data_IF_700784607103
#
_entry.id   IF_700784607103
#
_cell.length_a   1.000
_cell.length_b   1.000
_cell.length_c   1.000
_cell.angle_alpha   90.00
_cell.angle_beta   90.00
_cell.angle_gamma   90.00
#
_symmetry.space_group_name_H-M   'P 1'
#
loop_
_entity.id
_entity.type
_entity.pdbx_description
1 polymer ?
#
# COMPACT_ATOMS: atom_id res chain seq x y z
N UNK A 1 -1.95 -5.33 -9.06
CA UNK A 1 -2.62 -6.60 -8.22
C UNK A 1 -2.06 -6.72 -7.05
N UNK A 2 -3.22 -7.37 -6.30
CA UNK A 2 -2.98 -7.13 -4.85
C UNK A 2 -2.18 -8.28 -4.17
N UNK A 3 -1.24 -8.04 -3.35
CA UNK A 3 -0.21 -9.26 -3.38
C UNK A 3 -1.04 -10.36 -2.63
N UNK A 4 -0.22 -11.93 -3.10
CA UNK A 4 -0.99 -12.93 -2.22
C UNK A 4 0.00 -13.56 -1.04
N UNK A 5 -0.50 -13.71 0.17
CA UNK A 5 -0.22 -14.07 1.24
C UNK A 5 0.35 -15.70 1.26
N UNK A 6 2.15 -15.69 1.50
CA UNK A 6 2.62 -16.69 1.53
C UNK A 6 2.42 -18.07 2.21
N UNK A 7 1.74 -17.96 3.30
CA UNK A 7 1.01 -18.93 4.52
C UNK A 7 -0.18 -19.29 4.02
N UNK A 8 -1.04 -18.39 3.66
CA UNK A 8 -2.27 -18.47 3.93
C UNK A 8 -3.54 -18.22 2.46
N UNK A 9 -2.49 -18.22 1.14
CA UNK A 9 -2.80 -18.07 0.07
C UNK A 9 -3.56 -16.61 -0.14
N UNK A 10 -4.04 -15.98 0.39
CA UNK A 10 -5.38 -14.84 0.55
C UNK A 10 -4.66 -13.87 -0.04
N UNK A 11 -5.50 -13.07 -0.65
CA UNK A 11 -5.11 -11.32 -1.42
C UNK A 11 -5.09 -10.62 -0.47
N UNK A 12 -3.70 -10.10 0.21
CA UNK A 12 -4.25 -9.36 1.73
C UNK A 12 -3.37 -8.13 1.15
N UNK A 13 -3.82 -6.94 1.54
CA UNK A 13 -3.45 -5.69 2.42
C UNK A 13 -3.57 -4.50 3.17
N UNK A 14 -2.99 -4.17 3.92
CA UNK A 14 -1.70 -4.36 4.06
C UNK A 14 -0.80 -5.97 4.29
N UNK A 15 0.39 -5.59 4.03
CA UNK A 15 1.22 -6.89 4.36
C UNK A 15 3.05 -6.96 4.96
N UNK A 16 3.29 -7.74 5.42
CA UNK A 16 4.49 -7.46 5.43
C UNK A 16 5.37 -8.71 4.50
N UNK A 17 6.66 -8.09 4.33
CA UNK A 17 7.53 -8.81 3.55
C UNK A 17 8.63 -9.61 4.11
N UNK A 18 9.22 -10.53 3.82
CA UNK A 18 10.21 -11.25 4.38
C UNK A 18 11.15 -11.62 3.51
N UNK A 19 12.27 -11.20 2.40
CA UNK A 19 12.71 -11.12 2.03
C UNK A 19 11.90 -10.56 0.49
N UNK A 20 11.98 -11.72 -0.44
CA UNK A 20 10.70 -12.00 -1.68
C UNK A 20 9.80 -12.25 -1.43
N UNK A 21 8.87 -12.75 0.09
CA UNK A 21 7.68 -13.49 0.24
C UNK A 21 7.20 -12.28 0.90
N UNK A 22 5.68 -12.32 0.33
CA UNK A 22 4.27 -11.67 1.32
C UNK A 22 3.89 -12.25 2.14
N UNK A 23 3.51 -11.73 3.11
CA UNK A 23 2.81 -12.30 4.67
C UNK A 23 1.94 -11.59 4.77
N UNK A 24 0.63 -11.64 4.72
CA UNK A 24 -0.63 -11.37 4.83
C UNK A 24 -0.88 -10.71 6.77
N UNK A 25 -1.55 -9.18 7.13
CA UNK A 25 -1.65 -8.87 8.44
C UNK A 25 -1.87 -9.92 9.22
N UNK A 26 -2.41 -10.63 9.29
CA UNK A 26 -3.54 -12.11 10.52
C UNK A 26 -1.86 -13.09 10.39
N UNK A 27 -1.41 -13.29 9.43
CA UNK A 27 -0.64 -14.10 9.42
C UNK A 27 0.63 -13.75 9.99
N UNK A 28 0.98 -12.72 9.58
CA UNK A 28 2.24 -12.05 10.38
C UNK A 28 2.06 -11.78 11.82
N UNK A 29 1.22 -11.58 12.03
CA UNK A 29 0.40 -11.06 13.51
C UNK A 29 0.73 -12.59 14.27
N UNK A 30 0.13 -13.47 13.36
CA UNK A 30 0.29 -14.90 14.21
C UNK A 30 1.49 -15.55 14.75
N UNK A 31 2.45 -15.02 13.41
CA UNK A 31 4.19 -15.30 13.22
C UNK A 31 4.87 -14.15 13.90
N UNK A 32 4.28 -13.46 15.19
CA UNK A 32 5.05 -12.28 15.85
C UNK A 32 6.08 -11.99 14.67
N UNK A 33 5.42 -11.40 13.80
CA UNK A 33 6.56 -10.75 12.61
C UNK A 33 6.11 -9.26 12.60
N UNK A 34 5.29 -8.73 12.79
CA UNK A 34 4.54 -7.37 13.44
C UNK A 34 5.55 -6.36 14.61
N UNK A 35 5.91 -7.28 15.94
CA UNK A 35 6.92 -6.90 16.38
C UNK A 35 8.35 -6.18 15.53
N UNK A 36 8.64 -7.13 14.81
CA UNK A 36 9.81 -7.35 13.97
C UNK A 36 10.11 -6.09 12.87
N UNK A 37 8.63 -6.28 12.45
CA UNK A 37 8.70 -5.20 11.55
C UNK A 37 8.56 -3.59 12.09
N UNK A 38 8.60 -3.49 13.24
CA UNK A 38 8.51 -2.36 13.93
C UNK A 38 9.86 -2.02 13.99
N UNK A 39 11.19 -2.66 14.17
CA UNK A 39 12.22 -2.41 14.84
C UNK A 39 13.09 -2.11 12.96
N UNK A 40 13.47 -0.86 13.29
CA UNK A 40 14.07 -0.38 11.88
C UNK A 40 15.31 -1.30 11.60
N UNK A 41 14.95 -2.60 11.66
CA UNK A 41 16.61 -3.05 11.13
C UNK A 41 15.85 -4.69 10.88
N UNK A 42 16.43 -5.61 9.67
CA UNK A 42 16.29 -6.78 9.62
C UNK A 42 15.65 -6.87 7.72
N UNK A 43 14.95 -8.46 7.72
CA UNK A 43 14.63 -8.46 6.58
C UNK A 43 12.79 -8.37 6.14
N UNK A 44 12.22 -7.80 7.30
CA UNK A 44 10.96 -7.81 7.78
C UNK A 44 10.47 -6.40 7.54
N UNK A 45 9.70 -6.06 6.54
CA UNK A 45 9.22 -4.46 6.14
C UNK A 45 8.18 -4.58 5.93
N UNK A 46 7.66 -3.97 6.52
CA UNK A 46 5.73 -3.18 6.70
C UNK A 46 5.62 -2.37 5.49
N UNK A 47 4.95 -2.88 4.63
CA UNK A 47 4.13 -2.40 3.58
C UNK A 47 2.97 -1.93 3.61
N UNK A 48 3.20 -0.81 4.38
CA UNK A 48 2.19 0.19 4.24
C UNK A 48 1.44 0.93 2.99
N UNK A 49 0.52 1.36 2.17
CA UNK A 49 -0.05 2.07 1.34
C UNK A 49 0.17 3.32 1.33
N UNK A 50 1.39 4.34 0.58
CA UNK A 50 1.82 5.42 1.29
C UNK A 50 0.41 6.40 0.59
N UNK A 51 -0.88 6.64 1.10
CA UNK A 51 -1.40 7.99 1.13
C UNK A 51 -0.82 8.72 -0.33
N UNK A 52 -1.06 9.20 -1.31
CA UNK A 52 -0.45 10.37 -2.00
C UNK A 52 -1.57 11.58 -2.12
N UNK A 53 -1.45 12.40 -1.35
CA UNK A 53 -2.32 13.45 -1.73
C UNK A 53 -1.91 14.34 -2.70
N UNK A 54 -3.22 14.02 -3.58
CA UNK A 54 -3.19 14.84 -4.87
C UNK A 54 -3.23 16.05 -4.59
N UNK A 55 -2.51 17.21 -5.31
CA UNK A 55 -2.15 18.19 -5.08
C UNK A 55 -3.70 18.30 -5.95
N UNK A 56 -4.78 19.25 -5.20
CA UNK A 56 -6.08 19.90 -6.27
C UNK A 56 -5.51 21.16 -6.78
N UNK A 57 -5.76 20.69 -8.38
CA UNK A 57 -5.50 21.47 -9.31
C UNK A 57 -6.59 22.28 -9.62
N UNK A 58 -6.74 23.61 -9.49
CA UNK A 58 -7.80 24.56 -9.94
C UNK A 58 -8.48 24.36 -11.52
N UNK A 59 -9.53 23.82 -11.54
CA UNK A 59 -10.11 23.47 -12.54
C UNK A 59 -10.98 24.65 -13.12
N UNK A 60 -10.65 25.21 -14.37
CA UNK A 60 -11.06 26.03 -14.70
C UNK A 60 -12.61 25.80 -15.92
N UNK A 61 -13.84 26.21 -15.44
CA UNK A 61 -14.49 25.75 -16.08
C UNK A 61 -14.97 26.35 -17.52
N UNK A 62 -14.63 27.74 -17.61
CA UNK A 62 -14.95 28.91 -18.53
C UNK A 62 -13.85 28.85 -19.11
N UNK A 63 -12.83 27.63 -19.82
CA UNK A 63 -11.99 27.89 -20.72
C UNK A 63 -12.49 27.55 -22.45
N UNK A 64 -13.64 27.04 -22.20
CA UNK A 64 -14.58 26.82 -23.53
C UNK A 64 -15.94 27.97 -24.01
N UNK A 65 -16.11 28.98 -23.26
CA UNK A 65 -17.61 29.56 -23.31
C UNK A 65 -17.21 30.75 -24.20
N UNK A 66 -16.08 30.95 -25.05
CA UNK A 66 -16.08 32.35 -25.96
C UNK A 66 -15.53 31.44 -27.69
N UNK A 67 -16.42 30.95 -28.24
CA UNK A 67 -16.35 30.89 -29.54
C UNK A 67 -17.52 31.70 -29.83
N UNK A 68 -17.79 33.26 -30.25
CA UNK A 68 -19.10 33.42 -30.88
C UNK A 68 -18.54 33.20 -32.75
N UNK A 69 -19.85 32.19 -32.99
CA UNK A 69 -20.06 31.95 -34.20
C UNK A 69 -20.50 33.12 -35.40
#
# INVERSE_FOLDING_TARGET
MKPICAICGRRTEPFVMIGNAVIGPKCAQRAGLMPLAQRKSGLVIPVIRRRIEKPQHPQTPDLFDEVPA
#
